data_IF_167702297944
#
_entry.id   IF_167702297944
#
_cell.length_a   1.000
_cell.length_b   1.000
_cell.length_c   1.000
_cell.angle_alpha   90.00
_cell.angle_beta   90.00
_cell.angle_gamma   90.00
#
_symmetry.space_group_name_H-M   'P 1'
#
loop_
_entity.id
_entity.type
_entity.pdbx_description
1 polymer ?
#
# COMPACT_ATOMS: atom_id res chain seq x y z
N UNK A 1 -19.80 4.04 -9.99
CA UNK A 1 -18.55 5.57 -9.36
C UNK A 1 -19.60 6.59 -10.08
N UNK A 2 -18.56 7.52 -9.50
CA UNK A 2 -19.18 8.79 -10.33
C UNK A 2 -17.56 9.68 -9.79
N UNK A 3 -17.41 10.30 -10.79
CA UNK A 3 -16.00 11.21 -10.75
C UNK A 3 -16.33 12.52 -11.24
N UNK A 4 -15.60 13.58 -10.87
CA UNK A 4 -16.24 14.84 -11.51
C UNK A 4 -14.37 15.96 -11.31
N UNK A 5 -14.52 16.89 -12.09
CA UNK A 5 -12.88 17.64 -12.16
C UNK A 5 -13.70 19.43 -12.55
N UNK A 6 -15.21 19.57 -12.46
CA UNK A 6 -15.47 20.58 -13.28
C UNK A 6 -15.86 21.73 -12.05
N UNK A 7 -14.97 21.08 -10.89
CA UNK A 7 -14.33 22.43 -9.90
C UNK A 7 -13.19 22.70 -10.12
N UNK A 8 -12.44 23.65 -10.46
CA UNK A 8 -11.48 24.39 -10.56
C UNK A 8 -10.31 24.17 -9.55
N UNK A 9 -9.43 23.16 -9.88
CA UNK A 9 -8.15 22.67 -8.75
C UNK A 9 -8.75 21.11 -7.72
N UNK A 10 -10.12 20.90 -7.93
CA UNK A 10 -10.35 19.71 -7.29
C UNK A 10 -10.22 18.16 -8.50
N UNK A 11 -10.33 17.17 -7.79
CA UNK A 11 -10.13 16.24 -8.67
C UNK A 11 -11.42 15.12 -7.28
N UNK A 12 -12.50 14.86 -7.88
CA UNK A 12 -13.50 14.32 -6.99
C UNK A 12 -13.68 12.79 -7.56
N UNK A 13 -14.10 12.24 -6.33
CA UNK A 13 -14.53 10.49 -6.88
C UNK A 13 -15.55 10.08 -5.70
N UNK A 14 -16.49 9.44 -6.16
CA UNK A 14 -17.28 8.44 -5.26
C UNK A 14 -17.69 7.05 -5.89
N UNK A 15 -17.82 6.33 -4.91
CA UNK A 15 -18.72 5.27 -5.36
C UNK A 15 -19.22 4.07 -4.29
N UNK A 16 -20.24 3.83 -4.24
CA UNK A 16 -20.79 2.78 -3.56
C UNK A 16 -20.40 1.00 -4.37
N UNK A 17 -20.11 0.43 -3.55
CA UNK A 17 -19.70 -0.88 -3.86
C UNK A 17 -20.55 -1.98 -2.85
N UNK A 18 -21.39 -2.90 -3.13
CA UNK A 18 -22.07 -4.32 -2.79
C UNK A 18 -21.22 -5.29 -3.26
N UNK A 19 -20.58 -5.67 -4.01
CA UNK A 19 -20.01 -7.40 -4.65
C UNK A 19 -18.58 -6.72 -4.91
N UNK A 20 -17.81 -7.93 -4.69
CA UNK A 20 -16.16 -8.17 -4.93
C UNK A 20 -16.25 -9.23 -6.03
N UNK A 21 -15.46 -9.17 -7.04
CA UNK A 21 -14.55 -10.65 -8.01
C UNK A 21 -13.50 -10.81 -7.54
N UNK A 22 -13.24 -11.74 -6.91
CA UNK A 22 -11.60 -11.91 -6.67
C UNK A 22 -10.90 -12.26 -7.84
N UNK A 23 -9.36 -11.79 -7.56
CA UNK A 23 -8.36 -12.17 -8.87
C UNK A 23 -8.32 -13.99 -9.19
N UNK A 24 -8.94 -14.53 -7.93
CA UNK A 24 -8.85 -16.12 -8.43
C UNK A 24 -10.41 -16.66 -8.32
N UNK A 25 -11.17 -15.71 -8.58
CA UNK A 25 -12.15 -16.13 -8.82
C UNK A 25 -13.28 -15.38 -10.11
N UNK A 26 -14.21 -16.61 -9.99
CA UNK A 26 -14.96 -15.97 -11.58
C UNK A 26 -16.55 -15.62 -11.13
N UNK A 27 -16.90 -15.40 -9.92
CA UNK A 27 -18.06 -15.15 -9.06
C UNK A 27 -18.02 -13.88 -8.35
N UNK A 28 -19.03 -13.29 -8.36
CA UNK A 28 -19.28 -12.03 -7.48
C UNK A 28 -19.75 -12.24 -6.21
N UNK A 29 -18.74 -12.07 -5.12
CA UNK A 29 -18.87 -12.24 -3.58
C UNK A 29 -19.56 -11.12 -3.07
N UNK A 30 -19.85 -11.70 -1.88
CA UNK A 30 -20.06 -10.19 -0.70
C UNK A 30 -18.85 -9.78 -0.73
N UNK A 31 -18.41 -8.26 0.09
CA UNK A 31 -17.26 -8.14 1.08
C UNK A 31 -17.11 -8.41 1.98
N UNK A 32 -16.03 -8.68 2.24
CA UNK A 32 -15.54 -8.85 3.76
C UNK A 32 -14.23 -8.86 4.25
N UNK A 33 -14.36 -8.11 5.72
CA UNK A 33 -13.08 -8.08 6.29
C UNK A 33 -11.93 -9.09 6.48
N UNK A 34 -10.90 -9.34 6.82
CA UNK A 34 -9.76 -9.80 6.57
C UNK A 34 -9.21 -10.06 8.17
N UNK A 35 -9.54 -11.27 8.52
CA UNK A 35 -8.99 -12.04 10.02
C UNK A 35 -8.01 -12.55 9.98
N UNK A 36 -6.65 -11.72 9.11
CA UNK A 36 -5.21 -12.51 9.20
C UNK A 36 -4.66 -12.27 10.46
N UNK A 37 -3.63 -13.48 10.85
CA UNK A 37 -3.22 -13.01 12.23
C UNK A 37 -4.46 -13.00 13.43
N UNK A 38 -5.48 -13.55 13.23
CA UNK A 38 -6.19 -13.37 14.05
C UNK A 38 -6.91 -11.73 14.92
N UNK A 39 -6.42 -11.01 14.14
CA UNK A 39 -6.05 -9.54 13.99
C UNK A 39 -7.94 -9.10 14.46
N UNK A 40 -8.61 -9.51 13.93
CA UNK A 40 -10.17 -9.69 13.42
C UNK A 40 -11.23 -10.29 12.96
N UNK A 41 -12.48 -10.16 13.59
CA UNK A 41 -13.24 -11.68 13.13
C UNK A 41 -13.42 -11.49 11.91
N UNK A 42 -13.27 -12.28 10.77
CA UNK A 42 -13.57 -12.40 9.62
C UNK A 42 -15.13 -12.11 9.57
N UNK A 43 -15.78 -11.17 8.70
CA UNK A 43 -17.33 -10.74 8.58
C UNK A 43 -17.71 -10.44 7.19
N UNK A 44 -18.71 -10.73 7.30
CA UNK A 44 -18.92 -10.22 5.52
C UNK A 44 -19.89 -9.07 5.88
N UNK A 45 -19.86 -7.88 5.13
CA UNK A 45 -20.96 -6.58 4.46
C UNK A 45 -21.50 -6.69 3.23
N UNK A 46 -23.16 -5.91 3.49
CA UNK A 46 -23.41 -5.78 2.62
C UNK A 46 -23.35 -4.90 1.09
N UNK A 47 -22.04 -3.96 1.68
CA UNK A 47 -21.88 -3.06 1.29
C UNK A 47 -20.64 -2.02 1.45
N UNK A 48 -20.67 -1.25 0.73
CA UNK A 48 -19.64 0.10 1.08
C UNK A 48 -19.13 0.78 0.15
N UNK A 49 -19.32 2.03 1.22
CA UNK A 49 -19.08 3.48 0.09
C UNK A 49 -17.67 3.95 0.34
N UNK A 50 -17.41 4.85 -0.78
CA UNK A 50 -16.67 5.87 -0.18
C UNK A 50 -16.39 7.57 -1.58
N UNK A 51 -15.61 8.20 -0.28
CA UNK A 51 -15.98 9.58 -1.44
C UNK A 51 -14.42 10.27 -1.19
N UNK A 52 -14.06 11.60 -1.79
CA UNK A 52 -13.16 12.24 -1.32
C UNK A 52 -12.72 12.58 -2.81
N UNK A 53 -11.20 13.36 -2.86
CA UNK A 53 -10.52 13.38 -3.86
C UNK A 53 -9.33 14.37 -3.69
N UNK A 54 -9.01 15.39 -4.49
CA UNK A 54 -7.52 16.03 -4.15
C UNK A 54 -7.75 17.37 -4.45
N UNK A 55 -7.25 18.10 -3.77
CA UNK A 55 -6.75 19.61 -4.36
C UNK A 55 -5.87 19.91 -4.07
N UNK A 56 -5.59 20.77 -5.26
CA UNK A 56 -4.04 20.99 -5.66
C UNK A 56 -4.03 22.69 -5.70
N UNK A 57 -3.92 22.96 -3.81
CA UNK A 57 -3.80 24.04 -3.25
C UNK A 57 -3.04 24.90 -3.79
N UNK A 58 -1.87 24.38 -4.46
CA UNK A 58 -0.68 25.64 -5.26
C UNK A 58 0.09 24.57 -6.02
N UNK A 59 1.06 25.28 -6.78
CA UNK A 59 2.01 23.94 -7.94
C UNK A 59 2.82 23.08 -7.38
N UNK A 60 3.14 23.02 -6.22
CA UNK A 60 4.12 22.26 -4.83
C UNK A 60 3.32 21.39 -4.28
N UNK A 61 2.29 21.81 -3.47
CA UNK A 61 1.71 21.41 -2.59
C UNK A 61 0.26 20.79 -3.45
N UNK A 62 -0.57 19.48 -3.08
CA UNK A 62 -1.51 18.38 -3.20
C UNK A 62 -1.94 18.14 -2.23
N UNK A 63 -3.19 18.75 -1.46
CA UNK A 63 -4.11 17.59 -0.36
C UNK A 63 -4.98 17.15 -1.11
N UNK A 64 -5.21 15.90 0.12
CA UNK A 64 -6.10 14.98 -0.28
C UNK A 64 -6.67 14.22 0.99
N UNK A 65 -8.07 14.21 0.67
CA UNK A 65 -9.17 13.55 1.79
C UNK A 65 -10.09 12.50 1.17
N UNK A 66 -10.43 11.32 2.21
CA UNK A 66 -11.31 10.77 1.73
C UNK A 66 -11.62 9.96 2.95
N UNK A 67 -13.12 9.68 2.82
CA UNK A 67 -13.95 8.65 3.92
C UNK A 67 -14.28 7.42 3.09
N UNK A 68 -14.37 6.45 4.13
CA UNK A 68 -14.62 5.22 3.44
C UNK A 68 -15.20 4.69 4.73
N UNK A 69 -16.80 3.86 4.47
CA UNK A 69 -17.76 3.60 5.50
C UNK A 69 -17.88 2.06 5.11
N UNK A 70 -17.97 0.75 5.58
CA UNK A 70 -17.70 -0.61 5.35
C UNK A 70 -19.23 -1.07 6.21
N UNK A 71 -20.25 -1.20 5.80
CA UNK A 71 -21.13 -1.35 6.70
C UNK A 71 -21.24 -2.12 7.82
N UNK A 72 -21.25 -1.88 9.05
CA UNK A 72 -21.19 -2.83 9.86
C UNK A 72 -20.07 -3.49 10.48
N UNK A 73 -19.23 -3.03 9.76
CA UNK A 73 -17.83 -3.39 10.42
C UNK A 73 -16.55 -2.32 10.54
N UNK A 74 -16.63 -1.13 9.63
CA UNK A 74 -15.63 -0.45 10.21
C UNK A 74 -15.70 0.61 8.97
N UNK A 75 -15.54 2.32 9.49
CA UNK A 75 -15.19 3.17 8.75
C UNK A 75 -13.75 3.93 8.99
N UNK A 76 -13.36 4.59 7.96
CA UNK A 76 -12.01 5.16 7.85
C UNK A 76 -11.75 6.24 6.84
N UNK A 77 -11.49 7.58 7.92
CA UNK A 77 -10.90 8.48 7.33
C UNK A 77 -9.11 8.76 6.88
N UNK A 78 -9.36 9.35 5.69
CA UNK A 78 -7.84 9.53 5.51
C UNK A 78 -7.70 10.63 4.96
N UNK A 79 -6.43 11.60 5.37
CA UNK A 79 -5.75 12.89 4.94
C UNK A 79 -4.64 13.02 4.77
N UNK A 80 -4.43 13.66 3.91
CA UNK A 80 -2.86 13.90 3.38
C UNK A 80 -2.37 15.15 2.29
N UNK A 81 -1.39 14.87 2.39
CA UNK A 81 0.06 16.26 1.75
C UNK A 81 0.50 15.75 0.91
N UNK A 82 0.90 16.03 -0.09
CA UNK A 82 1.89 15.34 -1.24
C UNK A 82 2.50 17.27 -1.26
N UNK A 83 3.84 17.54 -1.03
CA UNK A 83 4.68 18.54 -1.42
C UNK A 83 6.02 18.09 -2.11
N UNK A 84 5.83 19.05 -3.88
CA UNK A 84 7.23 18.80 -4.60
C UNK A 84 7.77 19.85 -4.17
N UNK A 85 9.27 19.68 -4.02
CA UNK A 85 9.66 20.73 -4.15
C UNK A 85 11.30 20.22 -5.19
N UNK A 86 11.48 20.86 -5.99
CA UNK A 86 12.70 21.35 -6.96
C UNK A 86 13.50 21.36 -6.33
N UNK A 87 15.09 21.09 -6.80
CA UNK A 87 16.11 21.98 -5.89
C UNK A 87 16.83 22.11 -7.48
N UNK A 88 16.92 21.35 -8.34
CA UNK A 88 17.06 21.64 -9.57
C UNK A 88 17.19 20.42 -10.67
N UNK A 89 17.55 21.04 -11.76
CA UNK A 89 16.93 20.15 -13.33
C UNK A 89 17.30 18.57 -12.96
N UNK A 90 18.29 18.21 -12.32
CA UNK A 90 18.66 16.91 -11.95
C UNK A 90 18.30 16.43 -10.63
N UNK A 91 17.86 17.26 -9.51
CA UNK A 91 17.58 16.85 -8.77
C UNK A 91 16.31 17.56 -8.01
N UNK A 92 15.35 16.52 -7.07
CA UNK A 92 14.16 16.50 -6.61
C UNK A 92 13.33 15.97 -5.35
N UNK A 93 13.18 16.73 -4.70
CA UNK A 93 12.85 16.37 -3.20
C UNK A 93 11.19 16.16 -3.32
N UNK A 94 10.49 15.05 -3.03
CA UNK A 94 9.18 15.12 -2.54
C UNK A 94 8.82 14.48 -1.10
N UNK A 95 7.56 14.97 -0.55
CA UNK A 95 7.24 14.84 1.21
C UNK A 95 6.27 14.49 1.16
N UNK A 96 5.64 13.40 1.60
CA UNK A 96 4.08 13.05 1.15
C UNK A 96 3.53 12.46 2.88
N UNK A 97 3.01 13.18 3.14
CA UNK A 97 2.53 12.69 5.07
C UNK A 97 0.94 12.36 4.48
N UNK A 98 0.48 11.43 5.28
CA UNK A 98 -0.36 10.23 5.23
C UNK A 98 -1.08 9.95 6.86
N UNK A 99 -2.04 11.02 7.24
CA UNK A 99 -2.88 9.89 8.52
C UNK A 99 -4.59 9.38 8.06
N UNK A 100 -4.22 7.89 8.96
CA UNK A 100 -5.70 7.15 8.62
C UNK A 100 -6.01 6.74 10.07
N UNK A 101 -7.64 7.01 10.02
CA UNK A 101 -8.57 7.02 11.30
C UNK A 101 -9.30 5.71 10.84
N UNK A 102 -9.00 4.70 11.28
CA UNK A 102 -9.91 3.70 11.28
C UNK A 102 -10.74 3.08 12.27
N UNK A 103 -12.49 3.21 12.29
CA UNK A 103 -13.16 2.75 13.54
C UNK A 103 -13.77 1.35 13.53
N UNK A 104 -14.43 0.92 14.29
CA UNK A 104 -15.79 0.13 14.20
C UNK A 104 -16.52 1.50 13.69
N UNK A 105 -17.58 0.30 13.56
CA UNK A 105 -19.06 1.23 12.63
C UNK A 105 -19.92 0.08 13.05
N UNK A 106 -21.34 0.84 12.94
CA UNK A 106 -22.57 -0.02 13.15
C UNK A 106 -22.88 -1.10 14.07
N UNK A 107 -23.43 -1.96 13.74
CA UNK A 107 -23.20 -3.65 14.66
C UNK A 107 -21.94 -4.29 15.25
N UNK A 108 -20.75 -3.49 14.48
CA UNK A 108 -19.04 -4.19 14.62
C UNK A 108 -18.71 -5.81 14.43
N UNK A 109 -19.27 -5.75 13.56
CA UNK A 109 -19.23 -7.70 13.24
C UNK A 109 -17.68 -7.82 13.17
N UNK A 110 -16.90 -7.51 13.35
CA UNK A 110 -15.73 -7.58 12.86
C UNK A 110 -14.66 -7.37 14.18
N UNK A 111 -15.85 -7.20 15.49
CA UNK A 111 -15.06 -6.54 16.88
C UNK A 111 -14.22 -5.26 17.06
N UNK A 112 -14.07 -5.21 17.72
CA UNK A 112 -13.24 -3.70 18.03
C UNK A 112 -12.21 -3.58 16.76
N UNK A 113 -12.39 -2.30 16.46
CA UNK A 113 -11.59 -1.61 15.29
C UNK A 113 -11.27 0.23 15.99
N UNK A 114 -9.62 -0.08 16.39
CA UNK A 114 -9.28 0.80 17.08
C UNK A 114 -7.69 1.19 16.03
N UNK A 115 -7.57 2.15 15.38
CA UNK A 115 -6.10 2.07 14.72
C UNK A 115 -6.07 3.44 13.93
N UNK A 116 -5.14 4.31 14.69
CA UNK A 116 -4.26 5.26 14.37
C UNK A 116 -3.21 4.95 13.47
N UNK A 117 -3.11 5.30 11.99
CA UNK A 117 -2.14 5.41 11.59
C UNK A 117 -1.52 6.77 10.93
N UNK A 118 -0.08 6.92 11.17
CA UNK A 118 1.01 7.80 10.48
C UNK A 118 1.75 7.23 9.97
N UNK A 119 1.80 8.15 8.50
CA UNK A 119 2.36 7.61 7.83
C UNK A 119 3.51 8.49 6.70
N UNK A 120 4.53 8.81 6.87
CA UNK A 120 5.73 9.32 6.42
C UNK A 120 6.25 8.97 4.85
N UNK A 121 6.14 9.44 3.70
CA UNK A 121 7.42 8.98 3.15
C UNK A 121 7.92 9.93 1.95
N UNK A 122 9.07 10.08 1.76
CA UNK A 122 10.11 10.90 0.96
C UNK A 122 11.01 10.27 0.04
N UNK A 123 10.75 11.11 -0.69
CA UNK A 123 11.55 10.65 -2.42
C UNK A 123 12.48 12.26 -2.41
N UNK A 124 13.94 11.38 -2.30
CA UNK A 124 14.62 12.12 -2.83
C UNK A 124 15.41 11.40 -4.42
N UNK A 125 15.26 12.14 -5.38
CA UNK A 125 15.88 12.06 -6.59
C UNK A 125 16.85 12.54 -7.37
N UNK A 126 18.24 12.47 -7.52
CA UNK A 126 19.28 12.77 -7.94
C UNK A 126 19.39 11.59 -9.45
N UNK A 127 19.53 12.57 -10.59
CA UNK A 127 19.56 11.92 -12.12
C UNK A 127 18.95 10.83 -12.21
N UNK A 128 19.58 9.73 -11.76
CA UNK A 128 18.85 8.27 -12.30
C UNK A 128 18.74 8.19 -10.98
N UNK A 129 18.69 8.23 -10.08
CA UNK A 129 18.87 7.80 -8.70
C UNK A 129 17.57 8.23 -7.82
N UNK A 130 17.02 7.40 -7.01
CA UNK A 130 15.91 7.20 -6.09
C UNK A 130 16.22 6.56 -4.80
N UNK A 131 16.17 7.47 -3.67
CA UNK A 131 16.52 7.11 -2.43
C UNK A 131 15.28 7.94 -1.73
N UNK A 132 14.72 6.75 -1.53
CA UNK A 132 13.40 6.51 -0.70
C UNK A 132 13.20 6.34 0.88
N UNK A 133 12.66 7.13 2.00
CA UNK A 133 12.75 7.05 3.17
C UNK A 133 10.60 6.59 3.80
N UNK A 134 10.12 5.66 3.89
CA UNK A 134 8.78 5.54 4.61
C UNK A 134 9.00 4.46 6.02
N UNK A 135 7.91 5.39 6.87
CA UNK A 135 7.78 4.74 7.82
C UNK A 135 6.00 4.81 8.23
N UNK A 136 5.67 3.81 8.92
CA UNK A 136 4.50 3.26 9.30
C UNK A 136 4.83 3.75 10.98
N UNK A 137 3.97 4.43 11.69
CA UNK A 137 3.58 4.32 13.04
C UNK A 137 2.44 3.98 13.34
N UNK A 138 1.68 2.95 13.96
CA UNK A 138 0.06 2.35 14.20
C UNK A 138 -0.17 2.70 15.35
N UNK A 139 -0.95 3.59 16.12
CA UNK A 139 -1.31 3.87 17.51
C UNK A 139 -3.07 2.85 17.53
N UNK A 140 -3.37 2.77 19.50
CA UNK A 140 -4.45 2.51 19.32
C UNK A 140 -4.60 0.87 19.53
N UNK A 141 -5.62 0.34 19.86
CA UNK A 141 -5.79 -0.94 20.50
C UNK A 141 -5.43 -2.27 19.49
N UNK A 142 -5.83 -2.08 18.22
CA UNK A 142 -5.77 -3.01 16.73
C UNK A 142 -4.86 -2.58 15.91
N UNK A 143 -4.93 -3.37 14.62
CA UNK A 143 -4.16 -3.74 13.80
C UNK A 143 -4.99 -2.52 12.82
N UNK A 144 -4.30 -2.45 11.23
CA UNK A 144 -5.11 -1.63 10.32
C UNK A 144 -6.08 -2.36 9.21
N UNK A 145 -7.21 -2.20 9.55
CA UNK A 145 -8.12 -2.97 9.02
C UNK A 145 -8.18 -2.80 7.24
N UNK A 146 -8.24 -4.06 6.47
CA UNK A 146 -8.16 -4.19 5.19
C UNK A 146 -9.14 -5.26 4.84
N UNK A 147 -9.84 -5.15 3.56
CA UNK A 147 -10.50 -6.17 2.44
C UNK A 147 -9.67 -7.22 2.21
N UNK A 148 -10.51 -8.59 2.37
CA UNK A 148 -9.78 -9.61 1.59
C UNK A 148 -10.00 -9.70 -0.25
N UNK A 149 -8.88 -10.54 -0.30
CA UNK A 149 -8.16 -10.78 -1.16
C UNK A 149 -7.72 -9.70 -2.40
N UNK A 150 -6.73 -8.77 -2.31
CA UNK A 150 -6.42 -7.78 -2.15
C UNK A 150 -5.38 -7.60 -1.18
N UNK A 151 -4.36 -6.38 -1.57
CA UNK A 151 -3.43 -5.73 -0.35
C UNK A 151 -4.22 -4.28 -0.69
N UNK A 152 -3.80 -3.31 0.32
CA UNK A 152 -3.93 -1.85 0.95
C UNK A 152 -3.64 -0.91 -0.08
N UNK A 153 -4.35 0.66 -0.28
CA UNK A 153 -3.86 1.60 -0.86
C UNK A 153 -2.43 1.98 -0.41
N UNK A 154 -1.41 1.75 0.65
CA UNK A 154 -0.77 2.56 1.54
C UNK A 154 0.46 2.02 0.63
N UNK A 155 1.69 3.24 0.91
CA UNK A 155 2.86 3.80 0.07
C UNK A 155 4.07 2.59 0.30
N UNK A 156 4.29 2.01 1.60
CA UNK A 156 4.90 1.12 2.31
C UNK A 156 4.58 -0.55 1.82
N UNK A 157 4.61 -0.95 0.20
CA UNK A 157 3.96 -1.71 -0.20
C UNK A 157 4.95 -2.95 -0.54
N UNK A 158 5.52 -3.87 0.43
CA UNK A 158 6.09 -4.87 0.52
C UNK A 158 5.42 -6.10 0.33
N UNK A 159 5.76 -6.96 -0.26
CA UNK A 159 5.20 -8.14 -0.84
C UNK A 159 4.44 -9.19 -0.36
N UNK A 160 5.43 -10.35 0.69
CA UNK A 160 4.94 -11.02 1.43
C UNK A 160 4.83 -10.48 3.02
N UNK A 161 5.85 -9.76 3.60
CA UNK A 161 5.06 -8.79 4.65
C UNK A 161 4.34 -7.67 4.28
N UNK A 162 3.79 -7.16 5.48
CA UNK A 162 2.92 -5.87 5.39
C UNK A 162 2.93 -4.57 6.49
N UNK A 163 3.49 -5.06 7.49
CA UNK A 163 4.01 -4.15 8.71
C UNK A 163 2.58 -3.55 8.96
N UNK A 164 1.64 -4.12 9.23
CA UNK A 164 0.04 -3.68 9.96
C UNK A 164 -0.24 -3.95 11.07
N UNK A 165 0.44 -4.89 11.46
CA UNK A 165 0.02 -5.31 12.85
C UNK A 165 -0.32 -4.29 13.73
N UNK A 166 -0.98 -4.41 15.63
CA UNK A 166 -1.33 -3.85 16.12
C UNK A 166 -0.52 -2.75 16.54
N UNK A 167 0.09 -1.51 17.12
CA UNK A 167 0.98 -1.12 17.36
C UNK A 167 2.58 -1.07 17.12
N UNK A 168 2.49 -1.25 15.34
CA UNK A 168 3.44 -1.30 15.05
C UNK A 168 4.63 0.12 14.67
N UNK A 169 5.67 -0.49 14.53
CA UNK A 169 6.52 0.87 14.51
C UNK A 169 7.26 0.14 13.10
N UNK A 170 7.44 0.82 12.11
CA UNK A 170 8.15 0.18 11.11
C UNK A 170 8.48 1.24 9.91
N UNK A 171 9.91 0.75 9.32
CA UNK A 171 10.71 1.49 8.93
C UNK A 171 10.96 0.66 7.32
N UNK A 172 11.27 1.51 6.39
CA UNK A 172 11.44 1.46 5.01
C UNK A 172 12.56 2.29 4.60
N UNK A 173 13.41 1.43 3.55
CA UNK A 173 14.76 2.11 2.99
C UNK A 173 14.56 1.18 1.42
N UNK A 174 14.33 2.63 0.41
CA UNK A 174 14.24 1.77 -0.62
C UNK A 174 15.43 2.96 -1.99
N UNK A 175 16.19 2.07 -2.46
CA UNK A 175 16.91 2.72 -3.33
C UNK A 175 16.58 2.06 -5.01
N UNK A 176 16.10 2.95 -6.03
CA UNK A 176 15.82 3.16 -7.15
C UNK A 176 17.02 3.07 -8.39
N UNK A 177 17.44 2.54 -9.32
CA UNK A 177 18.47 3.25 -10.28
C UNK A 177 17.75 2.76 -12.04
N UNK A 178 17.54 3.88 -12.54
CA UNK A 178 16.60 4.07 -14.16
C UNK A 178 18.08 3.92 -15.04
N UNK A 179 18.45 2.86 -15.70
CA UNK A 179 19.36 2.45 -16.58
C UNK A 179 19.15 3.06 -18.09
N UNK A 180 18.20 4.01 -18.06
CA UNK A 180 18.14 4.63 -19.51
C UNK A 180 19.63 5.50 -19.97
N UNK A 181 20.14 5.27 -19.70
CA UNK A 181 21.72 5.97 -20.05
C UNK A 181 22.72 5.06 -20.35
N UNK A 182 22.43 3.93 -20.39
CA UNK A 182 22.87 2.41 -20.57
C UNK A 182 22.06 1.00 -21.74
N UNK A 183 21.21 1.12 -20.75
CA UNK A 183 20.05 -0.23 -21.19
C UNK A 183 18.43 0.53 -21.08
N UNK A 184 17.97 1.41 -22.04
CA UNK A 184 16.79 1.96 -22.07
C UNK A 184 15.56 1.08 -21.78
N UNK A 185 15.07 1.33 -20.73
CA UNK A 185 13.78 0.44 -20.22
C UNK A 185 13.92 -0.63 -19.07
N UNK A 186 15.89 -0.73 -18.82
CA UNK A 186 16.28 -1.60 -17.96
C UNK A 186 16.07 -1.10 -16.08
N UNK A 187 15.26 -1.23 -15.32
CA UNK A 187 15.51 -0.81 -13.91
C UNK A 187 15.46 -1.89 -12.77
N UNK A 188 16.00 -1.26 -12.23
CA UNK A 188 16.49 -1.98 -10.84
C UNK A 188 15.35 -1.10 -9.35
N UNK A 189 15.27 -1.67 -8.48
CA UNK A 189 14.89 -1.32 -6.94
C UNK A 189 15.24 -2.64 -6.18
N UNK A 190 15.87 -1.95 -5.10
CA UNK A 190 15.93 -2.67 -3.52
C UNK A 190 15.15 -2.18 -2.24
N UNK A 191 14.91 -2.88 -1.59
CA UNK A 191 14.56 -2.72 -0.01
C UNK A 191 14.59 -2.85 1.02
N UNK A 192 14.88 -2.30 2.29
CA UNK A 192 15.13 -2.98 3.75
C UNK A 192 13.74 -2.77 4.48
N UNK A 193 12.93 -3.53 5.20
CA UNK A 193 12.01 -3.06 5.74
C UNK A 193 11.99 -3.64 6.70
N UNK A 194 11.46 -3.04 8.01
CA UNK A 194 12.08 -3.28 9.47
C UNK A 194 10.86 -3.13 10.35
N UNK A 195 10.06 -3.53 10.89
CA UNK A 195 9.27 -3.11 11.91
C UNK A 195 9.32 -3.94 13.49
N UNK A 196 8.99 -3.42 14.55
CA UNK A 196 8.93 -3.71 15.88
C UNK A 196 8.04 -2.78 16.57
N UNK A 197 8.04 -2.95 18.15
CA UNK A 197 6.72 -3.13 18.89
C UNK A 197 5.43 -3.56 18.84
N UNK A 198 5.70 -4.90 17.94
CA UNK A 198 4.04 -5.27 17.53
C UNK A 198 3.49 -6.00 18.82
N UNK A 199 1.96 -5.64 18.98
CA UNK A 199 1.40 -6.64 19.74
C UNK A 199 1.04 -7.35 19.50
N UNK A 200 1.30 -8.95 19.77
CA UNK A 200 0.03 -10.08 19.23
C UNK A 200 0.08 -11.10 20.48
N UNK A 201 -0.62 -11.02 21.70
CA UNK A 201 -0.15 -11.89 22.34
C UNK A 201 -0.54 -13.56 22.28
N UNK A 202 -1.78 -13.37 21.48
CA UNK A 202 -2.10 -14.72 20.73
C UNK A 202 -1.37 -15.10 19.93
N UNK A 203 0.07 -14.56 18.90
CA UNK A 203 1.29 -14.96 18.52
C UNK A 203 2.70 -15.08 18.78
N UNK A 204 2.71 -15.05 20.30
CA UNK A 204 4.12 -15.22 20.97
C UNK A 204 3.90 -13.96 21.82
N UNK A 205 3.52 -12.80 21.42
CA UNK A 205 4.14 -11.93 22.81
C UNK A 205 3.42 -10.48 22.43
N UNK A 206 4.24 -9.64 23.34
CA UNK A 206 4.32 -7.96 22.68
C UNK A 206 5.65 -7.62 22.51
N UNK A 207 5.94 -6.76 21.90
CA UNK A 207 7.16 -6.14 21.16
C UNK A 207 7.89 -7.20 20.07
N UNK A 208 6.96 -7.69 19.55
CA UNK A 208 7.91 -8.47 18.09
C UNK A 208 8.35 -7.69 17.31
N UNK A 209 8.40 -8.68 16.47
CA UNK A 209 9.51 -7.66 14.81
C UNK A 209 9.36 -8.47 13.90
N UNK A 210 9.62 -7.69 12.78
CA UNK A 210 9.13 -8.27 11.60
C UNK A 210 10.29 -7.64 10.76
N UNK A 211 11.27 -8.24 9.59
CA UNK A 211 11.80 -7.59 8.29
C UNK A 211 11.76 -8.30 7.14
N UNK A 212 11.56 -7.75 6.26
CA UNK A 212 11.66 -7.80 4.90
C UNK A 212 13.39 -7.20 3.51
N UNK A 213 13.42 -8.22 2.95
CA UNK A 213 14.64 -7.42 1.79
C UNK A 213 14.28 -8.02 0.39
N UNK A 214 13.71 -7.00 -0.32
CA UNK A 214 13.14 -7.00 -1.52
C UNK A 214 14.43 -6.64 -2.80
N UNK A 215 14.15 -6.94 -3.64
CA UNK A 215 15.12 -7.41 -5.01
C UNK A 215 14.07 -7.21 -6.31
N UNK A 216 14.01 -6.03 -7.38
CA UNK A 216 13.33 -6.16 -8.44
C UNK A 216 13.80 -5.51 -9.22
N UNK A 217 13.94 -6.58 -10.69
CA UNK A 217 14.39 -6.25 -11.81
C UNK A 217 13.83 -6.11 -12.77
N UNK A 218 13.66 -5.02 -13.36
CA UNK A 218 11.94 -4.62 -14.30
C UNK A 218 12.86 -4.28 -15.70
N UNK A 219 12.95 -4.73 -16.94
CA UNK A 219 13.12 -4.77 -18.50
C UNK A 219 12.06 -4.22 -19.26
N UNK A 220 11.90 -3.43 -20.16
CA UNK A 220 10.39 -2.86 -20.82
C UNK A 220 11.14 -2.52 -22.42
N UNK A 221 10.87 -3.29 -23.19
CA UNK A 221 11.44 -2.52 -24.85
C UNK A 221 11.02 -1.72 -25.18
N UNK A 222 11.46 -0.51 -25.22
CA UNK A 222 11.13 1.03 -25.05
C UNK A 222 10.41 1.06 -26.83
N UNK A 223 11.64 0.19 -28.21
CA UNK A 223 11.08 0.77 -29.35
C UNK A 223 11.44 -0.72 -30.36
N UNK A 224 11.05 -0.56 -31.44
CA UNK A 224 10.90 -1.80 -32.44
C UNK A 224 9.66 -2.29 -32.39
N UNK A 225 9.84 -3.93 -32.99
CA UNK A 225 8.76 -4.35 -33.63
C UNK A 225 8.10 -5.46 -31.90
N UNK A 226 9.14 -5.75 -30.74
CA UNK A 226 8.72 -5.99 -29.22
C UNK A 226 8.38 -4.83 -29.09
N UNK A 227 8.32 -3.79 -29.03
CA UNK A 227 7.88 -2.76 -28.19
C UNK A 227 6.66 -3.43 -27.19
N UNK A 228 6.95 -2.36 -26.04
CA UNK A 228 5.50 -3.28 -25.10
C UNK A 228 6.19 -4.42 -24.38
N UNK A 229 7.01 -5.45 -24.72
CA UNK A 229 7.35 -6.68 -24.17
C UNK A 229 7.87 -6.38 -22.90
N UNK A 230 7.61 -6.87 -21.51
CA UNK A 230 8.08 -6.28 -20.52
C UNK A 230 8.27 -8.00 -19.96
N UNK A 231 9.45 -7.87 -19.24
CA UNK A 231 10.29 -8.94 -18.55
C UNK A 231 10.59 -8.29 -16.76
N UNK A 232 9.87 -9.14 -15.85
CA UNK A 232 9.97 -8.51 -14.46
C UNK A 232 10.53 -9.92 -13.75
N UNK A 233 11.69 -9.72 -12.84
CA UNK A 233 12.12 -10.73 -11.98
C UNK A 233 11.72 -9.98 -10.24
N UNK A 234 11.23 -10.67 -9.22
CA UNK A 234 11.14 -9.77 -8.14
C UNK A 234 11.78 -11.15 -6.80
N UNK A 235 12.14 -10.59 -6.02
CA UNK A 235 12.42 -11.75 -5.14
C UNK A 235 12.28 -11.14 -3.56
N UNK A 236 11.64 -11.79 -2.77
CA UNK A 236 11.62 -11.19 -1.47
C UNK A 236 12.05 -12.16 -0.23
N UNK A 237 12.96 -11.70 0.89
CA UNK A 237 13.49 -12.56 2.28
C UNK A 237 12.70 -11.87 3.11
N UNK A 238 11.41 -12.30 3.95
CA UNK A 238 10.71 -12.12 4.62
C UNK A 238 10.84 -12.89 6.20
N UNK A 239 10.96 -12.36 7.09
CA UNK A 239 11.16 -13.12 8.59
C UNK A 239 10.44 -12.30 9.89
N UNK A 240 9.92 -12.91 10.55
CA UNK A 240 9.58 -12.54 11.93
C UNK A 240 9.78 -13.75 12.87
N UNK A 241 9.57 -13.04 13.95
CA UNK A 241 10.04 -13.74 15.74
C UNK A 241 8.18 -14.12 16.35
N UNK A 242 7.32 -14.00 15.54
CA UNK A 242 6.04 -14.27 16.13
C UNK A 242 5.70 -16.41 15.28
N UNK A 243 4.87 -16.69 16.69
CA UNK A 243 4.83 -18.10 16.13
C UNK A 243 4.40 -18.93 14.97
N UNK A 244 4.71 -20.20 15.07
CA UNK A 244 4.32 -20.86 13.52
C UNK A 244 3.10 -20.88 13.45
N UNK A 245 2.13 -20.68 14.19
CA UNK A 245 0.56 -20.71 14.19
C UNK A 245 -0.43 -19.37 13.31
N UNK A 246 0.73 -18.05 13.14
CA UNK A 246 0.36 -16.96 12.78
C UNK A 246 -0.17 -17.54 10.95
N UNK A 247 -0.59 -16.30 10.11
CA UNK A 247 -0.76 -16.80 8.94
C UNK A 247 0.37 -16.41 8.14
N UNK A 248 0.58 -14.54 8.77
CA UNK A 248 1.67 -14.48 8.08
C UNK A 248 3.30 -15.22 8.64
N UNK A 249 3.81 -15.72 7.77
CA UNK A 249 5.31 -16.54 8.26
C UNK A 249 6.43 -16.13 7.67
N UNK A 250 7.50 -16.50 7.86
CA UNK A 250 9.06 -15.99 7.12
C UNK A 250 8.86 -16.99 5.91
N UNK A 251 8.87 -15.84 5.15
CA UNK A 251 8.78 -17.20 3.52
C UNK A 251 10.07 -16.19 2.59
N UNK A 252 10.88 -16.48 1.54
CA UNK A 252 11.27 -16.12 0.36
C UNK A 252 10.63 -16.58 -0.50
N UNK A 253 10.22 -15.47 -1.10
CA UNK A 253 8.67 -15.65 -2.38
C UNK A 253 9.92 -14.93 -3.95
N UNK A 254 9.52 -15.78 -4.69
CA UNK A 254 9.89 -15.13 -5.93
C UNK A 254 8.97 -15.60 -7.18
N UNK A 255 9.04 -14.06 -7.94
CA UNK A 255 7.70 -13.88 -9.05
C UNK A 255 8.46 -13.39 -10.13
N UNK A 256 8.27 -13.70 -11.60
CA UNK A 256 8.71 -13.73 -12.78
C UNK A 256 7.50 -13.35 -13.56
N UNK A 257 7.18 -12.33 -14.26
CA UNK A 257 6.24 -11.97 -15.57
C UNK A 257 6.50 -11.51 -16.64
N UNK A 258 6.00 -12.01 -17.29
CA UNK A 258 6.41 -12.23 -18.87
C UNK A 258 5.04 -11.50 -19.45
N UNK A 259 5.19 -9.98 -19.97
CA UNK A 259 3.81 -9.40 -20.49
C UNK A 259 3.89 -8.78 -21.35
N UNK A 260 2.95 -8.70 -22.68
CA UNK A 260 3.26 -8.26 -23.52
C UNK A 260 1.62 -7.50 -23.98
N UNK A 261 1.80 -6.42 -24.40
CA UNK A 261 0.70 -5.56 -24.58
C UNK A 261 -0.03 -5.63 -26.61
N UNK A 262 -0.88 -5.78 -26.97
CA UNK A 262 -1.34 -5.58 -28.40
C UNK A 262 -1.78 -4.25 -28.06
N UNK A 263 -1.46 -3.49 -29.18
CA UNK A 263 -2.61 -2.30 -29.35
C UNK A 263 -3.06 -1.97 -30.89
N UNK A 264 -4.24 -2.50 -30.53
CA UNK A 264 -4.79 -2.92 -31.99
C UNK A 264 -5.34 -1.49 -32.73
N UNK A 265 -5.65 -0.59 -31.90
CA UNK A 265 -5.79 1.14 -32.31
C UNK A 265 -5.33 1.98 -31.36
#
# INVERSE_FOLDING_TARGET
SLTSKDIKDFDLQAAYLDKVNHRDSTNYEKIKISGVNGRFKSAETDGLYYLGGNYQFNPALKLTAFYMDVDDLYNQTMVGALHQHKINDTTNFSSQLRYYRSRDDGQAKAGLVDNDLYHAHFELKHQNHKFIFGTFQHHGDTAFPYLTGGETGLLIDTWPGEFLNPKEKAYSFRYEYDFKDYVPGLRFMTRYTTGHNIYAPNLGGTNLKERETDFDLGYTIQSGWLKNLGLRARYAIYDNNMLSTANIKPVNETRINIDYTWKFK
#
